data_IF_172475611386
#
_entry.id   IF_172475611386
#
_cell.length_a   1.000
_cell.length_b   1.000
_cell.length_c   1.000
_cell.angle_alpha   90.00
_cell.angle_beta   90.00
_cell.angle_gamma   90.00
#
_symmetry.space_group_name_H-M   'P 1'
#
loop_
_entity.id
_entity.type
_entity.pdbx_description
1 polymer ?
#
# COMPACT_ATOMS: atom_id res chain seq x y z
N UNK A 1 -15.54 -12.32 -26.94
CA UNK A 1 -15.98 -11.96 -26.18
C UNK A 1 -15.45 -11.34 -24.98
N UNK A 2 -15.87 -11.12 -24.02
CA UNK A 2 -15.14 -10.01 -23.17
C UNK A 2 -14.72 -11.06 -21.82
N UNK A 3 -13.67 -10.90 -21.73
CA UNK A 3 -12.33 -11.18 -20.27
C UNK A 3 -12.58 -10.35 -19.47
N UNK A 4 -13.30 -11.31 -18.37
CA UNK A 4 -13.09 -10.05 -16.93
C UNK A 4 -12.54 -10.73 -15.95
N UNK A 5 -11.47 -9.92 -15.53
CA UNK A 5 -10.40 -9.87 -14.59
C UNK A 5 -10.43 -8.80 -13.17
N UNK A 6 -9.84 -9.15 -12.26
CA UNK A 6 -9.21 -8.33 -11.01
C UNK A 6 -7.90 -8.11 -11.03
N UNK A 7 -7.37 -6.98 -10.36
CA UNK A 7 -6.20 -7.16 -10.13
C UNK A 7 -5.69 -6.36 -9.14
N UNK A 8 -4.19 -6.49 -8.21
CA UNK A 8 -4.25 -6.27 -6.86
C UNK A 8 -2.85 -6.30 -6.33
N UNK A 9 -2.81 -5.76 -5.05
CA UNK A 9 -1.40 -5.80 -5.16
C UNK A 9 -1.37 -5.45 -3.48
N UNK A 10 -0.29 -5.65 -2.98
CA UNK A 10 -0.49 -6.03 -1.48
C UNK A 10 1.32 -5.75 -0.85
N UNK A 11 1.24 -4.99 0.14
CA UNK A 11 2.50 -4.80 0.48
C UNK A 11 2.64 -4.83 2.30
N UNK A 12 3.19 -5.79 2.84
CA UNK A 12 3.58 -6.24 4.07
C UNK A 12 4.58 -4.80 5.25
N UNK A 13 4.04 -3.72 4.30
CA UNK A 13 5.14 -2.73 4.87
C UNK A 13 5.17 -2.11 3.96
N UNK A 14 4.92 -1.00 4.09
CA UNK A 14 4.88 0.01 2.78
C UNK A 14 6.81 1.38 2.55
N UNK A 15 7.87 0.54 2.08
CA UNK A 15 7.93 -0.35 1.50
C UNK A 15 8.07 -1.45 2.62
N UNK A 16 8.04 -2.61 2.23
CA UNK A 16 8.43 -4.30 2.43
C UNK A 16 7.76 -5.47 1.37
N UNK A 17 8.08 -6.44 2.26
CA UNK A 17 7.56 -7.79 0.98
C UNK A 17 6.66 -7.21 0.65
N UNK A 18 6.22 -7.13 -0.96
CA UNK A 18 5.00 -6.90 -1.54
C UNK A 18 4.54 -8.15 -2.48
N UNK A 19 3.27 -8.14 -2.68
CA UNK A 19 2.70 -9.10 -3.92
C UNK A 19 1.97 -8.30 -4.63
N UNK A 20 1.98 -9.33 -5.27
CA UNK A 20 0.82 -8.76 -6.92
C UNK A 20 -0.13 -9.73 -7.16
N UNK A 21 -1.11 -9.56 -7.84
CA UNK A 21 -2.33 -10.72 -8.38
C UNK A 21 -3.22 -10.04 -9.28
N UNK A 22 -3.35 -11.26 -10.36
CA UNK A 22 -4.60 -10.74 -11.02
C UNK A 22 -5.57 -12.25 -10.97
N UNK A 23 -6.54 -12.26 -10.97
CA UNK A 23 -7.92 -13.25 -11.27
C UNK A 23 -9.00 -13.10 -11.98
N UNK A 24 -9.22 -14.26 -12.53
CA UNK A 24 -10.02 -14.41 -13.29
C UNK A 24 -11.31 -15.30 -13.15
N UNK A 25 -10.64 -16.71 -13.20
CA UNK A 25 -11.04 -17.86 -12.31
C UNK A 25 -10.37 -18.51 -12.09
N UNK A 26 -10.89 -20.28 -11.19
CA UNK A 26 -9.78 -20.96 -11.16
C UNK A 26 -9.01 -21.36 -11.85
N UNK A 27 -8.71 -21.46 -13.05
CA UNK A 27 -7.58 -21.96 -14.30
C UNK A 27 -7.01 -21.00 -14.89
N UNK A 28 -7.20 -19.43 -14.42
CA UNK A 28 -6.71 -18.10 -15.45
C UNK A 28 -6.98 -17.26 -13.95
N UNK A 29 -5.21 -17.21 -13.41
CA UNK A 29 -4.73 -16.30 -12.14
C UNK A 29 -3.19 -16.52 -12.34
N UNK A 30 -2.63 -15.14 -11.46
CA UNK A 30 -1.47 -15.17 -11.39
C UNK A 30 -1.20 -14.85 -10.13
N UNK A 31 -0.06 -14.96 -9.52
CA UNK A 31 0.58 -14.23 -8.50
C UNK A 31 2.20 -13.93 -8.60
N UNK A 32 2.84 -12.90 -8.09
CA UNK A 32 4.22 -12.87 -7.79
C UNK A 32 4.36 -11.53 -6.63
N UNK A 33 5.63 -11.38 -6.76
CA UNK A 33 5.96 -10.35 -5.76
C UNK A 33 7.62 -10.30 -5.42
N UNK A 34 8.01 -9.53 -3.68
CA UNK A 34 9.60 -8.95 -3.79
C UNK A 34 9.80 -9.44 -2.50
N UNK A 35 10.67 -9.90 -2.54
CA UNK A 35 11.19 -9.29 -0.97
C UNK A 35 10.80 -7.58 -0.28
N UNK A 36 11.09 -6.81 -0.70
CA UNK A 36 10.83 -5.57 -1.10
C UNK A 36 10.85 -4.67 -1.86
N UNK A 37 9.32 -4.13 -1.61
CA UNK A 37 8.28 -3.21 -2.97
C UNK A 37 7.44 -2.41 -2.07
N UNK A 38 6.32 -1.92 -3.01
CA UNK A 38 5.41 -0.57 -2.63
C UNK A 38 3.90 -1.69 -2.69
N UNK A 39 3.17 -1.09 -2.09
CA UNK A 39 1.65 -1.58 -2.63
C UNK A 39 0.98 -1.03 -4.16
N UNK A 40 1.57 0.43 -4.64
CA UNK A 40 1.74 0.54 -5.58
C UNK A 40 2.64 0.08 -6.72
N UNK A 41 3.86 -0.53 -6.48
CA UNK A 41 3.97 -1.63 -7.21
C UNK A 41 3.46 -2.77 -7.75
N UNK A 42 3.01 -3.16 -6.89
CA UNK A 42 2.25 -4.61 -6.62
C UNK A 42 0.98 -4.63 -7.70
N UNK A 43 0.42 -3.05 -7.02
CA UNK A 43 -1.04 -2.81 -7.85
C UNK A 43 -1.05 -2.62 -9.93
N UNK A 44 -0.06 -1.88 -10.31
CA UNK A 44 0.82 -2.08 -11.20
C UNK A 44 1.45 -3.19 -12.04
N UNK A 45 1.62 -3.95 -11.14
CA UNK A 45 2.29 -4.89 -11.58
C UNK A 45 0.94 -5.94 -12.08
N UNK A 46 0.64 -6.21 -11.25
CA UNK A 46 -0.73 -7.10 -11.36
C UNK A 46 -1.68 -6.76 -12.61
N UNK A 47 -1.82 -5.54 -12.70
CA UNK A 47 -2.63 -4.70 -14.28
C UNK A 47 -1.51 -5.49 -15.54
N UNK A 48 -0.19 -4.67 -15.38
CA UNK A 48 1.17 -4.97 -16.36
C UNK A 48 1.19 -6.39 -16.78
N UNK A 49 1.36 -7.61 -15.96
CA UNK A 49 0.96 -9.23 -16.16
C UNK A 49 -0.27 -9.80 -16.94
N UNK A 50 -0.95 -9.43 -15.97
CA UNK A 50 -2.47 -9.53 -16.98
C UNK A 50 -2.23 -9.16 -18.07
N UNK A 51 -2.41 -7.91 -18.79
CA UNK A 51 -2.11 -7.16 -20.00
C UNK A 51 -1.08 -8.23 -20.67
N UNK A 52 0.22 -8.32 -20.49
CA UNK A 52 1.04 -9.18 -21.05
C UNK A 52 0.87 -10.39 -21.36
N UNK A 53 0.02 -11.40 -20.46
CA UNK A 53 -0.22 -13.08 -20.75
C UNK A 53 -1.36 -13.03 -21.39
N UNK A 54 -2.38 -11.68 -21.53
CA UNK A 54 -3.41 -11.61 -22.44
C UNK A 54 -3.49 -11.22 -23.77
N UNK A 55 -2.00 -10.82 -24.49
CA UNK A 55 -2.12 -9.48 -25.45
C UNK A 55 -1.81 -10.54 -26.47
N UNK A 56 -2.10 -11.77 -26.57
CA UNK A 56 -2.31 -12.56 -27.76
C UNK A 56 -4.04 -12.71 -28.07
N UNK A 57 -4.51 -12.16 -27.49
CA UNK A 57 -5.87 -12.37 -27.78
C UNK A 57 -6.45 -10.84 -27.78
N UNK A 58 -7.83 -10.95 -28.75
CA UNK A 58 -8.11 -10.16 -29.58
C UNK A 58 -9.59 -9.62 -29.00
N UNK A 59 -10.10 -10.36 -28.00
CA UNK A 59 -11.12 -9.84 -26.94
C UNK A 59 -11.10 -9.29 -26.52
N UNK A 60 -12.05 -8.15 -25.78
CA UNK A 60 -12.25 -7.02 -24.92
C UNK A 60 -11.69 -7.26 -23.76
N UNK A 61 -10.68 -6.60 -22.96
CA UNK A 61 -10.86 -6.72 -21.45
C UNK A 61 -10.59 -5.67 -20.66
N UNK A 62 -12.18 -6.48 -19.53
CA UNK A 62 -12.66 -5.70 -18.68
C UNK A 62 -11.63 -5.38 -17.05
N UNK A 63 -11.00 -4.70 -16.44
CA UNK A 63 -10.62 -4.79 -15.25
C UNK A 63 -10.61 -4.07 -14.01
N UNK A 64 -11.11 -4.89 -12.98
CA UNK A 64 -11.31 -4.35 -11.97
C UNK A 64 -9.96 -4.03 -11.04
N UNK A 65 -10.13 -2.67 -10.66
CA UNK A 65 -9.11 -2.89 -9.28
C UNK A 65 -10.10 -1.01 -8.48
N UNK A 66 -9.84 -2.33 -7.25
CA UNK A 66 -10.14 -1.22 -5.95
C UNK A 66 -8.79 0.35 -6.08
N UNK A 67 -7.64 0.23 -6.67
CA UNK A 67 -6.88 0.84 -6.73
C UNK A 67 -6.98 2.31 -7.29
N UNK A 68 -7.60 3.24 -6.84
CA UNK A 68 -8.01 4.29 -8.10
C UNK A 68 -6.55 5.00 -8.51
N UNK A 69 -5.66 4.93 -7.54
CA UNK A 69 -3.93 5.55 -8.44
C UNK A 69 -3.35 4.48 -9.11
N UNK A 70 -3.63 3.48 -9.43
CA UNK A 70 -3.53 2.34 -10.33
C UNK A 70 -4.50 2.76 -11.74
N UNK A 71 -5.93 2.96 -11.51
CA UNK A 71 -6.50 3.27 -12.61
C UNK A 71 -6.05 4.46 -13.19
N UNK A 72 -6.00 5.98 -12.22
CA UNK A 72 -5.78 7.48 -12.71
C UNK A 72 -4.30 7.17 -13.21
N UNK A 73 -3.58 6.90 -12.77
CA UNK A 73 -2.33 6.39 -13.10
C UNK A 73 -2.02 6.00 -14.76
N UNK A 74 -2.45 4.80 -15.18
CA UNK A 74 -2.80 4.16 -16.07
C UNK A 74 -3.46 4.77 -16.99
N UNK A 75 -4.83 5.34 -17.04
CA UNK A 75 -5.90 5.88 -17.75
C UNK A 75 -5.62 7.10 -18.02
N UNK A 76 -5.15 8.30 -16.91
CA UNK A 76 -5.50 9.21 -16.95
C UNK A 76 -3.83 10.25 -17.11
N UNK A 77 -2.95 9.99 -16.61
CA UNK A 77 -2.09 10.71 -16.03
C UNK A 77 -0.60 9.88 -17.03
N UNK A 78 -0.61 9.09 -17.20
CA UNK A 78 0.54 8.33 -18.44
C UNK A 78 0.46 8.68 -19.61
N UNK A 79 -0.57 9.45 -20.40
CA UNK A 79 -0.35 10.22 -21.60
C UNK A 79 0.29 11.31 -21.22
N UNK A 80 0.32 12.31 -20.44
CA UNK A 80 0.81 13.15 -19.67
C UNK A 80 2.41 13.14 -19.10
N UNK A 81 2.52 12.02 -19.30
CA UNK A 81 3.80 11.74 -17.93
C UNK A 81 4.71 11.31 -19.59
N UNK A 82 4.08 10.57 -20.60
CA UNK A 82 4.89 10.24 -21.89
C UNK A 82 5.39 11.56 -22.95
N UNK A 83 4.28 12.27 -22.65
CA UNK A 83 4.37 13.85 -23.33
C UNK A 83 5.77 14.96 -22.78
N UNK A 84 5.93 14.45 -21.65
CA UNK A 84 6.58 14.93 -20.62
C UNK A 84 8.36 14.52 -20.26
N UNK A 85 8.48 12.86 -21.34
CA UNK A 85 10.05 12.39 -20.80
C UNK A 85 9.58 11.63 -19.83
N UNK A 86 8.38 11.02 -19.33
CA UNK A 86 8.50 10.52 -17.83
C UNK A 86 8.96 11.00 -16.68
N UNK A 87 8.61 12.67 -16.64
CA UNK A 87 8.96 13.53 -15.39
C UNK A 87 7.27 14.14 -14.98
N UNK A 88 7.03 14.33 -13.53
CA UNK A 88 6.35 14.91 -12.93
C UNK A 88 6.78 16.65 -13.46
N UNK A 89 5.41 17.62 -12.49
CA UNK A 89 5.84 18.77 -13.04
C UNK A 89 7.01 19.71 -11.86
N UNK A 90 7.77 19.16 -11.30
CA UNK A 90 8.08 19.65 -10.77
C UNK A 90 10.17 18.94 -11.48
N UNK A 91 9.56 18.19 -12.46
CA UNK A 91 11.13 17.69 -13.18
C UNK A 91 11.67 16.48 -12.58
N UNK A 92 11.17 15.93 -11.54
CA UNK A 92 11.44 14.94 -11.33
C UNK A 92 11.06 13.29 -11.98
N UNK A 93 11.11 12.23 -11.97
CA UNK A 93 10.98 11.46 -12.65
C UNK A 93 9.45 10.68 -11.96
N UNK A 94 8.96 9.96 -12.79
CA UNK A 94 7.81 9.50 -12.58
C UNK A 94 7.95 8.55 -11.63
N UNK A 95 6.58 7.96 -10.01
CA UNK A 95 7.49 7.11 -10.07
C UNK A 95 6.73 5.66 -10.34
N UNK A 96 7.62 4.56 -10.25
CA UNK A 96 7.57 3.04 -10.80
C UNK A 96 7.67 3.66 -12.33
N UNK A 97 8.13 3.93 -12.66
CA UNK A 97 8.42 4.90 -14.15
C UNK A 97 8.95 3.54 -15.11
N UNK A 98 9.55 2.45 -14.78
CA UNK A 98 9.94 1.28 -15.98
C UNK A 98 8.78 0.51 -16.24
N UNK A 99 7.49 -0.07 -14.59
CA UNK A 99 6.32 -0.34 -14.82
C UNK A 99 5.65 0.42 -15.62
N UNK A 100 5.49 2.09 -15.64
CA UNK A 100 4.74 2.98 -16.33
C UNK A 100 4.76 2.76 -17.83
N UNK A 101 5.74 2.52 -18.17
CA UNK A 101 6.47 2.34 -19.25
C UNK A 101 6.28 1.24 -20.33
N UNK A 102 6.12 0.04 -19.41
CA UNK A 102 6.08 -1.42 -19.77
C UNK A 102 4.47 -1.34 -19.92
N UNK A 103 3.37 -0.61 -18.89
CA UNK A 103 2.27 -0.64 -19.16
C UNK A 103 1.33 0.38 -20.31
N UNK A 104 2.44 1.46 -20.49
CA UNK A 104 2.12 2.27 -21.98
C UNK A 104 2.09 1.47 -22.81
N UNK A 105 3.44 0.08 -22.80
CA UNK A 105 3.82 -0.47 -24.46
C UNK A 105 2.75 -1.77 -24.04
N UNK A 106 2.12 -1.96 -23.09
CA UNK A 106 1.01 -3.12 -23.43
C UNK A 106 -0.11 -2.86 -23.31
N UNK A 107 -0.62 -1.70 -23.25
CA UNK A 107 -1.88 -0.77 -23.08
C UNK A 107 -2.71 -1.34 -24.60
N UNK A 108 -3.54 -1.62 -24.56
CA UNK A 108 -4.75 -1.81 -25.92
C UNK A 108 -5.90 -1.09 -26.06
N UNK A 109 -6.74 -0.44 -26.77
CA UNK A 109 -7.85 0.00 -27.37
C UNK A 109 -8.92 -0.84 -26.45
N UNK A 110 -8.80 -2.15 -26.60
CA UNK A 110 -10.24 -2.99 -25.96
C UNK A 110 -9.91 -3.19 -25.25
N UNK A 111 -8.94 -2.69 -23.75
CA UNK A 111 -8.89 -2.76 -22.21
C UNK A 111 -9.54 -1.49 -21.57
N UNK A 112 -10.20 -1.21 -20.83
CA UNK A 112 -10.84 -1.33 -19.93
C UNK A 112 -10.48 -1.50 -18.74
N UNK A 113 -11.05 -0.54 -17.60
CA UNK A 113 -10.61 -0.30 -16.02
C UNK A 113 -11.78 0.11 -15.59
N UNK A 114 -12.44 -0.79 -14.43
CA UNK A 114 -13.76 -0.22 -13.21
C UNK A 114 -13.33 -0.40 -12.29
N UNK A 115 -13.32 1.22 -11.37
CA UNK A 115 -12.97 0.83 -10.19
C UNK A 115 -14.09 -0.02 -9.40
N UNK A 116 -13.47 -0.84 -7.80
CA UNK A 116 -14.54 -1.05 -7.30
C UNK A 116 -14.09 -0.71 -5.79
N UNK A 117 -15.07 -1.18 -4.89
CA UNK A 117 -14.63 -0.98 -3.37
C UNK A 117 -14.01 -2.09 -2.93
N UNK A 118 -12.87 -1.97 -2.52
CA UNK A 118 -11.73 -2.99 -2.21
C UNK A 118 -12.92 -3.85 -0.52
N UNK A 119 -12.37 -4.93 -0.69
CA UNK A 119 -13.33 -5.65 0.73
C UNK A 119 -14.58 -5.22 0.97
N UNK A 120 -15.41 -5.03 -0.12
CA UNK A 120 -16.67 -4.72 -0.06
C UNK A 120 -17.68 -6.02 -0.87
N UNK A 121 -17.60 -7.57 -0.86
CA UNK A 121 -17.95 -8.64 -1.25
C UNK A 121 -17.55 -8.59 -3.01
N UNK A 122 -16.95 -7.71 -3.87
CA UNK A 122 -16.49 -8.20 -4.88
C UNK A 122 -15.95 -9.45 -5.00
N UNK A 123 -15.86 -10.57 -5.44
CA UNK A 123 -15.63 -12.11 -5.73
C UNK A 123 -14.64 -11.65 -6.60
N UNK A 124 -13.97 -10.96 -7.86
CA UNK A 124 -12.88 -11.38 -8.24
C UNK A 124 -11.94 -10.32 -7.37
N UNK A 125 -12.21 -9.42 -6.69
CA UNK A 125 -11.47 -8.75 -6.32
C UNK A 125 -10.64 -9.12 -5.10
N UNK A 126 -11.60 -9.80 -4.43
CA UNK A 126 -11.11 -10.66 -2.98
C UNK A 126 -10.19 -11.67 -3.31
N UNK A 127 -11.01 -12.48 -4.60
CA UNK A 127 -9.32 -13.67 -4.84
C UNK A 127 -8.33 -12.84 -5.28
N UNK A 128 -8.18 -12.04 -5.80
CA UNK A 128 -7.13 -11.12 -6.34
C UNK A 128 -6.27 -10.45 -4.86
N UNK A 129 -7.45 -9.95 -4.51
CA UNK A 129 -5.98 -9.47 -2.89
C UNK A 129 -5.71 -10.76 -1.77
N UNK A 130 -6.86 -11.92 -1.84
CA UNK A 130 -5.72 -13.05 -1.52
C UNK A 130 -4.63 -13.40 -1.85
N UNK A 131 -4.97 -13.67 -3.30
CA UNK A 131 -3.81 -14.39 -3.73
C UNK A 131 -2.10 -12.88 -3.81
N UNK A 132 -2.98 -11.75 -3.73
CA UNK A 132 -1.42 -10.42 -3.59
C UNK A 132 -1.01 -10.61 -2.26
N UNK A 133 -1.52 -10.94 -0.85
CA UNK A 133 -1.36 -11.24 0.28
C UNK A 133 -0.57 -12.22 0.33
N UNK A 134 -1.10 -13.40 -0.37
CA UNK A 134 -0.73 -14.89 -0.16
C UNK A 134 0.88 -14.76 -0.91
N UNK A 135 1.36 -13.93 -1.82
CA UNK A 135 2.85 -13.59 -2.37
C UNK A 135 2.96 -12.40 -1.63
N UNK A 136 2.81 -11.37 -0.74
CA UNK A 136 3.30 -10.76 -0.21
C UNK A 136 3.77 -11.83 0.95
N UNK A 137 3.23 -12.40 1.88
CA UNK A 137 3.24 -13.18 3.23
C UNK A 137 4.27 -14.41 2.83
N UNK A 138 4.36 -15.09 1.29
CA UNK A 138 5.22 -15.85 0.87
C UNK A 138 6.86 -15.18 0.86
N UNK A 139 6.59 -14.08 0.48
CA UNK A 139 8.06 -13.81 0.32
C UNK A 139 8.65 -12.71 1.76
N UNK A 140 7.96 -12.09 2.41
CA UNK A 140 7.93 -12.47 4.39
C UNK A 140 8.65 -13.35 4.58
N UNK A 141 8.65 -14.56 4.17
CA UNK A 141 9.33 -16.04 4.58
C UNK A 141 10.76 -16.25 3.94
N UNK A 142 10.92 -15.40 2.68
CA UNK A 142 11.91 -15.78 1.90
C UNK A 142 11.50 -16.89 0.70
N UNK A 143 10.13 -17.19 0.69
CA UNK A 143 9.81 -18.30 -0.23
C UNK A 143 8.97 -17.57 -1.44
N UNK A 144 9.55 -18.04 -2.52
CA UNK A 144 8.84 -17.64 -3.73
C UNK A 144 7.16 -18.30 -3.93
N UNK A 145 6.58 -17.27 -3.94
CA UNK A 145 4.98 -17.76 -4.24
C UNK A 145 4.53 -18.91 -5.39
N UNK A 146 4.14 -19.67 -5.16
CA UNK A 146 3.07 -20.18 -6.74
C UNK A 146 2.98 -19.23 -7.32
N UNK A 147 3.25 -19.57 -8.79
CA UNK A 147 2.70 -18.04 -9.89
C UNK A 147 1.75 -18.27 -10.22
N UNK A 148 0.83 -19.08 -10.03
CA UNK A 148 -0.07 -19.75 -10.31
C UNK A 148 -0.18 -20.44 -12.40
N UNK A 149 -1.35 -20.73 -12.63
CA UNK A 149 -1.46 -21.38 -14.44
C UNK A 149 -1.31 -19.87 -15.00
N UNK A 150 -1.49 -19.11 -14.68
CA UNK A 150 -1.43 -17.88 -16.13
C UNK A 150 -2.69 -17.72 -16.70
N UNK A 151 -2.87 -16.92 -17.74
CA UNK A 151 -3.29 -16.98 -18.68
C UNK A 151 -3.11 -18.25 -20.11
N UNK A 152 -3.85 -19.34 -20.02
CA UNK A 152 -3.30 -20.63 -20.52
C UNK A 152 -3.44 -20.00 -22.28
N UNK A 153 -2.76 -20.85 -23.05
CA UNK A 153 -2.86 -20.84 -24.40
C UNK A 153 -0.97 -21.08 -25.36
N UNK A 154 0.38 -20.84 -24.16
CA UNK A 154 1.49 -20.51 -25.13
C UNK A 154 2.27 -20.93 -23.86
N UNK A 155 3.13 -21.93 -24.15
CA UNK A 155 4.68 -22.69 -23.14
C UNK A 155 5.74 -21.78 -23.41
N UNK A 156 5.05 -20.29 -23.73
CA UNK A 156 6.38 -19.41 -23.73
C UNK A 156 6.52 -18.59 -22.15
N UNK A 157 5.25 -18.91 -21.34
CA UNK A 157 5.51 -18.16 -19.95
C UNK A 157 6.38 -18.40 -18.92
N UNK A 158 7.23 -19.43 -18.73
CA UNK A 158 8.10 -19.98 -17.49
C UNK A 158 8.91 -19.10 -17.86
N UNK A 159 9.73 -18.99 -18.69
CA UNK A 159 10.94 -18.21 -19.02
C UNK A 159 11.07 -16.62 -19.05
N UNK A 160 9.70 -16.09 -19.73
CA UNK A 160 9.77 -14.77 -19.96
C UNK A 160 9.23 -14.09 -18.21
N UNK A 161 8.20 -14.73 -17.31
CA UNK A 161 8.10 -14.60 -16.06
C UNK A 161 9.33 -14.52 -15.43
N UNK A 162 10.26 -14.85 -15.30
CA UNK A 162 11.34 -14.72 -14.32
C UNK A 162 11.99 -13.74 -14.60
N UNK A 163 12.29 -13.31 -15.99
CA UNK A 163 13.06 -12.32 -16.27
C UNK A 163 12.38 -10.80 -16.67
N UNK A 164 11.23 -11.17 -17.01
CA UNK A 164 10.33 -9.61 -16.94
C UNK A 164 10.15 -9.26 -15.41
N UNK A 165 9.62 -9.97 -14.09
CA UNK A 165 9.84 -9.57 -12.80
C UNK A 165 11.11 -9.37 -12.22
N UNK A 166 12.14 -10.21 -13.24
CA UNK A 166 13.33 -9.50 -12.18
C UNK A 166 14.46 -8.08 -12.72
N UNK A 167 13.18 -7.64 -14.01
CA UNK A 167 13.48 -6.33 -14.61
C UNK A 167 12.25 -5.41 -13.83
N UNK A 168 12.00 -5.36 -12.77
CA UNK A 168 10.97 -4.41 -12.21
C UNK A 168 11.47 -4.38 -10.50
N UNK A 169 12.54 -5.48 -10.50
CA UNK A 169 13.14 -5.56 -8.99
C UNK A 169 13.50 -4.20 -8.32
N UNK A 170 12.59 -3.68 -7.20
CA UNK A 170 13.10 -2.16 -6.70
C UNK A 170 14.57 -1.87 -6.33
N UNK A 171 15.35 -0.70 -7.59
CA UNK A 171 16.35 -0.55 -7.02
C UNK A 171 16.22 0.27 -6.04
N UNK A 172 16.55 0.17 -4.49
CA UNK A 172 16.44 0.35 -3.80
C UNK A 172 16.89 2.57 -3.67
N UNK A 173 16.08 3.14 -4.40
CA UNK A 173 15.75 4.11 -4.03
C UNK A 173 15.39 4.64 -2.91
N UNK A 174 16.20 5.15 -1.80
CA UNK A 174 15.26 6.02 -1.05
C UNK A 174 14.21 7.05 -0.75
N UNK A 175 12.78 6.53 0.04
CA UNK A 175 11.57 7.03 -0.39
C UNK A 175 11.63 8.97 -0.68
N UNK A 176 11.11 9.42 -1.69
CA UNK A 176 11.28 11.11 -1.40
C UNK A 176 9.96 11.18 -1.18
N UNK A 177 9.12 12.20 -0.60
CA UNK A 177 8.35 12.35 -0.32
C UNK A 177 7.48 12.61 -1.18
N UNK A 178 6.26 12.02 -1.55
CA UNK A 178 5.62 12.10 -3.17
C UNK A 178 4.79 13.60 -2.70
N UNK A 179 4.61 13.89 -3.53
CA UNK A 179 4.36 15.68 -4.05
C UNK A 179 2.48 14.96 -4.43
N UNK A 180 2.56 14.06 -4.87
CA UNK A 180 0.99 13.58 -5.81
C UNK A 180 1.03 12.64 -4.79
N UNK A 181 0.56 12.76 -3.23
CA UNK A 181 0.49 11.57 -2.64
C UNK A 181 -0.87 10.88 -2.83
N UNK A 182 -0.54 9.08 -2.96
CA UNK A 182 -1.57 8.17 -2.73
C UNK A 182 -2.63 8.88 -1.92
N UNK A 183 -3.54 9.00 -3.32
CA UNK A 183 -5.25 9.26 -2.32
C UNK A 183 -5.45 7.87 -1.50
N UNK A 184 -4.55 7.95 -0.22
CA UNK A 184 -4.73 6.79 1.46
C UNK A 184 -6.14 6.99 1.24
N UNK A 185 -6.50 5.79 1.69
CA UNK A 185 -7.87 5.15 2.23
C UNK A 185 -7.74 6.05 3.87
N UNK A 186 -8.37 6.88 4.17
CA UNK A 186 -8.54 7.23 5.42
C UNK A 186 -8.30 6.03 6.55
N UNK A 187 -8.25 5.38 6.43
CA UNK A 187 -7.55 4.13 6.95
C UNK A 187 -5.94 3.87 6.82
N UNK A 188 -5.59 3.76 5.39
CA UNK A 188 -3.92 4.13 5.53
C UNK A 188 -3.26 5.12 5.68
N UNK A 189 -3.90 6.35 5.42
CA UNK A 189 -3.23 7.80 5.96
C UNK A 189 -3.39 7.69 7.49
N UNK A 190 -4.17 7.52 8.19
CA UNK A 190 -4.28 7.31 9.43
C UNK A 190 -3.06 6.28 10.16
N UNK A 191 -3.20 5.15 9.28
CA UNK A 191 -2.17 4.43 10.09
C UNK A 191 -0.66 4.70 9.70
N UNK A 192 -0.49 5.31 8.31
CA UNK A 192 1.11 6.22 8.40
C UNK A 192 1.11 7.51 9.15
N UNK A 193 0.19 8.27 9.66
CA UNK A 193 0.15 8.94 10.88
C UNK A 193 0.60 8.64 11.96
N UNK A 194 -0.48 7.27 12.20
CA UNK A 194 0.12 6.61 13.82
C UNK A 194 2.04 5.68 13.35
N UNK A 195 2.26 5.70 12.52
CA UNK A 195 3.57 4.56 12.51
C UNK A 195 4.77 6.32 12.37
N UNK A 196 4.27 7.84 11.73
CA UNK A 196 5.05 8.34 11.65
C UNK A 196 5.27 8.80 13.38
N UNK A 197 4.29 9.00 14.50
CA UNK A 197 4.34 9.41 15.86
C UNK A 197 5.72 8.35 16.59
N UNK A 198 6.28 6.85 15.59
CA UNK A 198 7.15 6.15 16.10
C UNK A 198 8.62 6.86 16.19
N UNK A 199 8.68 7.48 14.67
CA UNK A 199 9.63 8.03 14.01
C UNK A 199 10.69 8.75 14.68
N UNK A 200 12.14 8.60 15.08
CA UNK A 200 13.07 9.59 15.78
C UNK A 200 12.54 11.09 15.08
N UNK A 201 12.68 11.16 13.49
CA UNK A 201 12.70 12.39 13.08
C UNK A 201 10.97 13.55 13.42
N UNK A 202 10.14 12.91 13.99
CA UNK A 202 8.92 13.40 14.57
C UNK A 202 9.55 13.27 15.98
N UNK A 203 9.72 12.48 16.43
CA UNK A 203 9.46 12.58 18.11
C UNK A 203 10.80 13.58 18.44
N UNK A 204 11.43 14.32 17.32
CA UNK A 204 12.29 14.83 17.71
C UNK A 204 12.11 16.42 17.05
N UNK A 205 11.14 17.06 16.85
CA UNK A 205 10.57 18.12 16.30
C UNK A 205 9.07 18.56 17.23
N UNK A 206 9.38 18.74 18.33
CA UNK A 206 7.70 18.99 19.32
C UNK A 206 6.80 20.15 18.37
N UNK A 207 6.96 20.23 17.03
CA UNK A 207 6.14 21.07 16.11
C UNK A 207 5.63 20.36 15.34
N UNK A 208 6.56 18.92 14.99
CA UNK A 208 6.02 18.06 14.26
C UNK A 208 4.97 16.93 14.93
N UNK A 209 5.67 17.21 15.77
CA UNK A 209 4.13 16.42 17.21
C UNK A 209 3.11 16.86 17.44
N UNK A 210 3.34 18.13 17.44
CA UNK A 210 1.81 18.74 17.89
C UNK A 210 1.24 18.79 16.44
N UNK A 211 1.56 19.42 15.50
CA UNK A 211 0.78 18.87 14.04
C UNK A 211 -0.04 17.74 13.96
N UNK A 212 0.55 16.53 15.00
CA UNK A 212 -0.21 15.41 14.31
C UNK A 212 -1.38 14.86 15.87
N UNK A 213 -1.52 16.08 16.98
CA UNK A 213 -2.17 16.16 17.95
C UNK A 213 -3.11 17.04 18.00
N UNK A 214 -4.50 16.26 17.95
CA UNK A 214 -5.36 16.95 18.16
C UNK A 214 -5.45 18.22 19.24
N UNK A 215 -6.00 19.22 19.33
CA UNK A 215 -5.80 20.57 20.50
C UNK A 215 -6.70 20.43 21.72
N UNK A 216 -7.33 19.09 21.59
CA UNK A 216 -8.15 18.50 23.12
C UNK A 216 -7.49 17.03 23.13
N UNK A 217 -6.44 16.78 22.32
CA UNK A 217 -5.30 15.63 22.82
C UNK A 217 -5.27 15.37 24.11
N UNK A 218 -5.66 13.86 24.59
CA UNK A 218 -5.38 13.09 25.98
C UNK A 218 -5.01 11.96 25.89
N UNK A 219 -4.19 11.18 26.63
CA UNK A 219 -3.51 9.95 26.35
C UNK A 219 -3.17 9.49 27.66
N UNK A 220 -3.04 8.01 27.74
CA UNK A 220 -2.97 7.65 28.83
C UNK A 220 -1.68 6.82 28.43
N UNK A 221 -0.22 6.83 28.88
CA UNK A 221 1.10 6.30 28.63
C UNK A 221 0.99 5.00 29.80
N UNK A 222 1.80 3.89 29.19
CA UNK A 222 2.10 2.79 29.63
C UNK A 222 2.41 3.04 31.38
N UNK A 223 2.33 3.96 32.13
CA UNK A 223 2.59 4.45 33.34
C UNK A 223 1.75 4.62 34.16
N UNK A 224 0.09 4.61 33.49
CA UNK A 224 -1.02 4.80 34.08
C UNK A 224 -1.39 6.40 34.05
N UNK A 225 -0.89 7.35 33.71
CA UNK A 225 -1.03 8.50 34.22
C UNK A 225 -1.92 9.21 32.85
N UNK A 226 -3.05 9.86 33.41
CA UNK A 226 -3.27 11.09 31.97
C UNK A 226 -2.61 11.88 31.95
N UNK A 227 -2.16 12.21 30.60
CA UNK A 227 -1.34 13.10 30.06
C UNK A 227 -2.48 13.98 29.28
N UNK A 228 -1.85 15.76 29.31
CA UNK A 228 -2.66 16.48 28.27
C UNK A 228 -1.90 16.36 27.07
N UNK A 229 -1.91 17.28 26.04
CA UNK A 229 -1.07 17.71 24.69
C UNK A 229 -0.23 18.01 25.00
N UNK A 230 -0.21 19.34 26.25
CA UNK A 230 0.72 19.54 26.38
C UNK A 230 2.53 19.02 27.11
N UNK A 231 1.34 17.75 28.15
CA UNK A 231 2.39 17.40 28.48
C UNK A 231 3.23 16.30 27.38
N UNK A 232 2.15 15.79 26.31
CA UNK A 232 2.88 14.73 25.62
C UNK A 232 3.76 15.55 24.87
N UNK A 233 3.52 16.49 24.27
CA UNK A 233 4.44 17.64 23.14
C UNK A 233 5.65 17.86 24.34
N UNK A 234 5.73 17.73 25.48
CA UNK A 234 7.32 18.24 26.53
C UNK A 234 8.39 16.99 26.48
N UNK A 235 7.44 16.03 26.88
CA UNK A 235 7.79 14.73 26.94
C UNK A 235 8.01 13.77 26.16
N UNK A 236 7.75 13.92 24.68
CA UNK A 236 7.88 12.82 23.39
C UNK A 236 9.54 13.22 23.05
N UNK A 237 10.10 11.85 23.08
CA UNK A 237 11.28 11.97 22.65
C UNK A 237 11.66 10.73 22.06
N UNK A 238 12.59 10.62 20.79
CA UNK A 238 13.60 9.46 20.19
C UNK A 238 13.03 8.43 21.54
N UNK A 239 13.35 6.81 20.82
CA UNK A 239 12.91 5.70 21.68
C UNK A 239 14.63 5.42 21.70
N UNK A 240 15.17 5.10 22.81
CA UNK A 240 16.38 4.83 22.81
C UNK A 240 16.82 3.30 22.25
N UNK A 241 16.00 3.11 21.85
CA UNK A 241 15.94 0.97 21.45
C UNK A 241 15.28 1.83 19.66
N UNK A 242 15.44 0.70 18.55
CA UNK A 242 14.18 0.52 17.54
C UNK A 242 13.15 0.08 18.02
N UNK A 243 12.09 0.42 17.29
CA UNK A 243 10.45 -0.24 17.77
C UNK A 243 10.11 -0.32 16.41
N UNK A 244 9.09 -1.01 16.74
CA UNK A 244 8.60 -1.81 15.57
C UNK A 244 6.83 -1.74 15.44
N UNK A 245 6.11 -1.01 15.18
CA UNK A 245 4.71 -1.23 14.76
C UNK A 245 3.46 -2.43 14.08
N UNK A 246 3.33 -2.99 14.75
CA UNK A 246 2.47 -4.20 13.93
C UNK A 246 0.53 -3.93 14.52
N UNK A 247 0.09 -3.36 13.26
CA UNK A 247 -1.25 -2.98 12.95
C UNK A 247 -1.80 -4.25 13.54
N UNK A 248 -2.70 -4.39 14.59
CA UNK A 248 -3.51 -5.34 14.66
C UNK A 248 -5.79 -5.22 14.05
N UNK A 249 -5.47 -3.96 13.84
CA UNK A 249 -6.75 -3.69 13.11
C UNK A 249 -7.05 -2.27 13.07
N UNK A 250 -7.97 -1.32 11.94
CA UNK A 250 -8.34 -0.35 12.25
C UNK A 250 -9.91 -0.25 11.95
N UNK A 251 -10.55 0.59 12.71
CA UNK A 251 -12.14 0.48 13.01
C UNK A 251 -12.47 1.77 12.18
N UNK A 252 -13.82 1.67 11.41
CA UNK A 252 -14.15 3.35 11.40
C UNK A 252 -15.00 3.16 12.22
N UNK A 253 -15.16 4.02 12.81
CA UNK A 253 -16.44 4.69 14.26
C UNK A 253 -17.83 5.58 13.85
N UNK A 254 -17.10 6.46 13.20
CA UNK A 254 -17.70 7.33 12.13
C UNK A 254 -17.45 8.01 10.96
N UNK A 255 -18.27 8.56 10.42
CA UNK A 255 -17.52 9.60 9.13
C UNK A 255 -16.32 10.34 9.96
N UNK A 256 -14.92 10.20 9.78
CA UNK A 256 -14.08 11.32 10.14
C UNK A 256 -13.46 11.07 11.44
N UNK A 257 -14.02 9.64 11.71
CA UNK A 257 -13.26 8.71 13.37
C UNK A 257 -12.43 7.55 12.83
N UNK A 258 -11.34 7.66 13.29
CA UNK A 258 -11.17 5.69 13.38
C UNK A 258 -10.27 5.32 13.92
N UNK A 259 -10.61 4.15 15.05
CA UNK A 259 -9.67 3.30 15.98
C UNK A 259 -8.65 3.09 15.34
N UNK A 260 -7.02 3.10 15.65
CA UNK A 260 -6.28 2.34 15.27
C UNK A 260 -5.83 1.26 16.44
N UNK A 261 -5.82 0.00 16.62
CA UNK A 261 -5.52 -0.97 17.44
C UNK A 261 -3.67 -1.48 16.81
N UNK A 262 -3.14 -1.41 17.95
CA UNK A 262 -1.54 -2.48 17.32
C UNK A 262 -1.06 -2.37 18.40
N UNK A 263 0.56 -2.59 18.21
CA UNK A 263 1.56 -3.08 19.38
C UNK A 263 2.84 -2.42 19.23
N UNK A 264 3.45 -1.72 19.79
CA UNK A 264 4.93 -0.97 19.86
C UNK A 264 5.40 -2.48 20.77
N UNK A 265 6.59 -2.66 19.56
CA UNK A 265 7.50 -4.04 20.42
C UNK A 265 8.79 -2.74 20.27
N UNK A 266 9.59 -3.30 21.15
CA UNK A 266 11.10 -2.39 21.36
C UNK A 266 11.66 -3.36 22.00
N UNK A 267 13.13 -3.47 22.69
CA UNK A 267 14.01 -4.20 23.65
C UNK A 267 13.22 -4.61 25.10
N UNK A 268 12.69 -3.77 25.41
CA UNK A 268 11.97 -4.16 26.61
C UNK A 268 10.28 -4.54 26.99
N UNK A 269 10.35 -5.02 25.92
CA UNK A 269 9.27 -6.02 25.63
C UNK A 269 8.05 -5.17 25.03
N UNK A 270 6.72 -5.67 24.53
CA UNK A 270 5.63 -5.08 23.80
C UNK A 270 4.54 -4.25 24.92
N UNK A 271 3.64 -3.13 24.18
CA UNK A 271 3.01 -2.40 24.25
C UNK A 271 1.57 -2.52 23.33
N UNK A 272 0.35 -2.71 23.90
CA UNK A 272 -0.99 -2.70 22.96
C UNK A 272 -1.04 -1.34 23.40
N UNK A 273 -1.37 -0.58 21.94
CA UNK A 273 -1.68 0.59 21.70
C UNK A 273 -3.47 0.88 21.29
N UNK A 274 -3.95 2.10 21.78
CA UNK A 274 -5.13 2.56 21.13
C UNK A 274 -5.09 3.56 20.82
N UNK A 275 -5.30 4.01 19.29
CA UNK A 275 -5.18 5.12 19.21
C UNK A 275 -6.72 6.09 18.27
N UNK A 276 -7.56 6.86 19.24
CA UNK A 276 -8.66 7.67 18.45
C UNK A 276 -7.89 8.48 17.42
N UNK A 277 -8.57 8.42 16.53
CA UNK A 277 -8.05 9.92 15.25
C UNK A 277 -9.27 10.36 14.49
N UNK A 278 -9.38 11.66 14.71
CA UNK A 278 -10.21 12.60 13.97
C UNK A 278 -9.72 13.12 12.65
N UNK A 279 -10.71 13.50 11.90
CA UNK A 279 -10.96 14.36 10.78
C UNK A 279 -10.75 15.48 11.21
N UNK A 280 -9.93 17.09 11.16
CA UNK A 280 -9.89 17.88 11.25
C UNK A 280 -9.47 18.87 10.00
N UNK A 281 -10.84 19.30 9.15
CA UNK A 281 -10.86 20.05 8.16
C UNK A 281 -10.50 18.88 6.92
N UNK A 282 -9.65 19.09 5.90
CA UNK A 282 -8.76 18.31 5.39
C UNK A 282 -7.78 17.61 5.87
N UNK A 283 -7.41 16.89 7.09
CA UNK A 283 -5.98 16.54 7.77
C UNK A 283 -6.82 15.78 9.05
N UNK A 284 -6.40 14.52 9.45
CA UNK A 284 -5.98 13.75 10.59
C UNK A 284 -5.37 14.05 11.66
N UNK A 285 -5.94 13.86 12.97
CA UNK A 285 -5.58 14.37 13.71
C UNK A 285 -5.69 13.39 15.02
N UNK A 286 -4.69 12.85 16.00
CA UNK A 286 -4.90 12.27 17.22
C UNK A 286 -5.70 12.99 18.18
N UNK A 287 -6.62 11.97 18.27
CA UNK A 287 -7.60 12.88 19.69
C UNK A 287 -7.01 12.41 21.36
N UNK A 288 -7.00 11.02 20.88
CA UNK A 288 -6.50 10.06 22.20
C UNK A 288 -5.68 8.90 22.21
N UNK A 289 -4.92 8.66 22.90
CA UNK A 289 -3.96 7.52 22.94
C UNK A 289 -3.88 6.73 23.89
N UNK A 290 -4.18 5.21 24.09
CA UNK A 290 -3.66 4.64 25.38
C UNK A 290 -2.52 4.03 24.88
N UNK A 291 -1.26 3.55 25.75
CA UNK A 291 -0.95 2.25 26.05
C UNK A 291 -0.62 1.69 27.51
N UNK A 292 -1.00 0.01 26.99
CA UNK A 292 -1.16 -0.69 28.37
C UNK A 292 0.11 -1.84 27.89
N UNK A 293 1.24 -1.99 28.55
CA UNK A 293 1.73 -3.15 28.74
C UNK A 293 1.68 -4.50 28.55
N UNK A 294 2.04 -5.72 27.65
CA UNK A 294 1.57 -6.62 27.40
C UNK A 294 2.51 -7.64 28.61
N UNK A 295 1.48 -8.54 28.98
CA UNK A 295 2.06 -9.24 30.28
C UNK A 295 2.74 -10.57 30.25
#
# INVERSE_FOLDING_TARGET
MTIIAAADGSALGNPGPAGWAWYVDEEHWACGGWAHGTNNMGELTGVLDLLQQTAHLDEDLLIYCDSRYAIDSITKWMPGWKRKGWKKADGKPVMNVEIMKALDAAMRPNVRFEWVKGHAGHELNEAADKLANAAAASWKLGVAPDPGPGYSGTGVAEVARGEAHAAYAPTVVAPEPDLFGEVLTDEEEVVALERSLLTDEVRRDPAAVARLLDPSWSGIPASGVLWSRADAIEAIAPYDSEVSFDLTRVERLAPGALLVLGRIIGDDGAVLTSSLWIRAGHTWAQRFHQSTPEA
#
